data_IF_584664836095
#
_entry.id   IF_584664836095
#
_cell.length_a   1.000
_cell.length_b   1.000
_cell.length_c   1.000
_cell.angle_alpha   90.00
_cell.angle_beta   90.00
_cell.angle_gamma   90.00
#
_symmetry.space_group_name_H-M   'P 1'
#
loop_
_entity.id
_entity.type
_entity.pdbx_description
1 polymer ?
#
# COMPACT_ATOMS: atom_id res chain seq x y z
N UNK A 1 -5.93 -9.93 -13.32
CA UNK A 1 -4.83 -10.14 -12.67
C UNK A 1 -4.13 -8.48 -13.20
N UNK A 2 -3.42 -8.10 -12.63
CA UNK A 2 -3.38 -6.89 -13.16
C UNK A 2 -1.82 -6.39 -12.85
N UNK A 3 -0.62 -5.79 -14.18
CA UNK A 3 0.43 -6.08 -14.10
C UNK A 3 1.08 -4.86 -14.12
N UNK A 4 2.45 -4.51 -13.36
CA UNK A 4 2.68 -3.28 -13.27
C UNK A 4 3.84 -2.86 -13.31
N UNK A 5 4.69 -1.82 -13.55
CA UNK A 5 5.98 -1.17 -13.43
C UNK A 5 6.30 -1.31 -11.82
N UNK A 6 7.33 -1.32 -11.71
CA UNK A 6 8.14 -0.64 -10.46
C UNK A 6 9.31 -0.19 -10.17
N UNK A 7 9.12 1.09 -9.25
CA UNK A 7 11.20 1.75 -9.50
C UNK A 7 10.87 2.20 -8.01
N UNK A 8 11.83 1.68 -7.18
CA UNK A 8 12.38 2.31 -6.17
C UNK A 8 13.57 2.69 -6.11
N UNK A 9 13.51 4.33 -5.40
CA UNK A 9 14.33 4.80 -5.41
C UNK A 9 14.80 5.64 -4.06
N UNK A 10 15.94 5.38 -3.84
CA UNK A 10 16.74 5.84 -2.60
C UNK A 10 18.04 6.59 -3.17
N UNK A 11 18.72 8.02 -2.50
CA UNK A 11 19.97 8.52 -2.55
C UNK A 11 20.78 8.32 -3.27
N UNK A 12 21.23 6.98 -3.05
CA UNK A 12 22.49 6.20 -3.63
C UNK A 12 21.59 5.25 -5.14
N UNK A 13 20.21 4.93 -4.63
CA UNK A 13 20.06 3.73 -5.70
C UNK A 13 18.79 3.95 -6.69
N UNK A 14 18.81 3.90 -7.30
CA UNK A 14 17.44 3.41 -8.15
C UNK A 14 17.11 1.63 -8.64
N UNK A 15 16.53 0.75 -8.28
CA UNK A 15 16.34 -0.28 -8.88
C UNK A 15 14.69 -0.01 -9.09
N UNK A 16 14.07 -0.90 -10.40
CA UNK A 16 13.03 -1.29 -10.53
C UNK A 16 12.76 -2.41 -11.62
N UNK A 17 11.54 -2.64 -11.75
CA UNK A 17 10.98 -4.12 -12.42
C UNK A 17 9.89 -3.75 -13.17
N UNK A 18 9.18 -5.41 -12.80
CA UNK A 18 7.92 -5.89 -13.53
C UNK A 18 7.20 -6.47 -12.36
N UNK A 19 6.20 -6.13 -12.00
CA UNK A 19 5.31 -7.27 -11.15
C UNK A 19 3.92 -7.83 -12.07
N UNK A 20 3.25 -8.56 -11.41
CA UNK A 20 1.91 -8.56 -11.54
C UNK A 20 1.21 -8.92 -10.12
N UNK A 21 -0.05 -8.66 -9.67
CA UNK A 21 -1.01 -8.89 -8.40
C UNK A 21 -2.04 -9.42 -9.06
N UNK A 22 -2.91 -10.35 -8.36
CA UNK A 22 -4.11 -10.80 -7.86
C UNK A 22 -4.67 -10.30 -6.68
N UNK A 23 -5.53 -9.80 -6.43
CA UNK A 23 -6.30 -9.72 -5.74
C UNK A 23 -7.51 -9.99 -5.28
N UNK A 24 -7.80 -10.72 -4.49
CA UNK A 24 -9.02 -11.35 -4.49
C UNK A 24 -9.64 -10.65 -3.04
N UNK A 25 -10.77 -10.25 -3.32
CA UNK A 25 -12.14 -9.49 -2.35
C UNK A 25 -11.80 -10.63 -1.04
N UNK A 26 -11.98 -9.89 0.13
CA UNK A 26 -11.91 -8.94 0.74
C UNK A 26 -10.67 -8.83 1.11
N UNK A 27 -9.65 -9.34 1.72
CA UNK A 27 -8.52 -9.16 2.03
C UNK A 27 -7.11 -9.91 1.69
N UNK A 28 -6.85 -10.59 0.49
CA UNK A 28 -6.21 -11.81 0.57
C UNK A 28 -5.43 -11.02 -1.34
N UNK A 29 -4.49 -11.10 -1.33
CA UNK A 29 -3.34 -10.39 -2.64
C UNK A 29 -2.43 -11.87 -2.52
N UNK A 30 -1.83 -12.14 -4.15
CA UNK A 30 -0.97 -12.55 -4.57
C UNK A 30 -0.41 -11.25 -4.99
N UNK A 31 0.81 -11.11 -5.13
CA UNK A 31 1.54 -10.63 -5.98
C UNK A 31 3.18 -11.36 -6.16
N UNK A 32 4.12 -10.96 -7.72
CA UNK A 32 4.76 -11.71 -8.18
C UNK A 32 5.84 -10.82 -8.34
N UNK A 33 6.88 -10.23 -8.42
CA UNK A 33 7.81 -9.59 -8.80
C UNK A 33 8.97 -9.93 -9.20
N UNK A 34 9.57 -9.10 -10.33
CA UNK A 34 10.83 -9.70 -10.48
C UNK A 34 12.15 -7.95 -10.61
N UNK A 35 13.14 -7.65 -10.41
CA UNK A 35 13.72 -7.12 -10.67
C UNK A 35 14.26 -6.98 -12.14
N UNK A 36 15.16 -5.93 -12.83
CA UNK A 36 16.33 -5.85 -13.85
C UNK A 36 16.53 -6.74 -14.24
N UNK A 37 16.02 -7.07 -15.56
CA UNK A 37 16.31 -8.94 -16.51
C UNK A 37 15.66 -9.59 -15.90
N UNK A 38 14.82 -9.99 -15.22
CA UNK A 38 14.46 -11.39 -14.58
C UNK A 38 15.31 -11.49 -13.27
N UNK A 39 15.80 -10.72 -12.80
CA UNK A 39 16.44 -11.04 -11.21
C UNK A 39 16.00 -10.97 -10.04
N UNK A 40 16.61 -11.71 -8.68
CA UNK A 40 15.58 -11.63 -7.76
C UNK A 40 14.01 -12.16 -7.64
N UNK A 41 13.47 -13.17 -8.55
CA UNK A 41 12.17 -13.32 -8.37
C UNK A 41 11.57 -13.58 -7.09
N UNK A 42 10.69 -12.69 -6.74
CA UNK A 42 9.93 -12.90 -5.22
C UNK A 42 8.62 -13.14 -5.76
N UNK A 43 7.67 -13.96 -4.89
CA UNK A 43 6.43 -14.07 -4.86
C UNK A 43 5.84 -14.33 -3.69
N UNK A 44 4.17 -13.53 -3.46
CA UNK A 44 4.11 -13.90 -1.94
C UNK A 44 2.43 -13.73 -1.68
N UNK A 45 1.84 -14.20 -0.87
CA UNK A 45 0.83 -14.46 -0.85
C UNK A 45 0.22 -13.74 0.78
N UNK A 46 -0.37 -12.78 0.80
CA UNK A 46 -0.37 -11.71 2.20
C UNK A 46 -2.13 -12.07 1.78
N UNK A 47 -2.33 -12.13 3.26
CA UNK A 47 -3.94 -11.86 3.80
C UNK A 47 -3.85 -11.08 4.91
N UNK A 48 -5.08 -10.21 4.64
CA UNK A 48 -4.94 -9.09 5.98
C UNK A 48 -3.83 -8.36 6.13
N UNK A 49 -3.28 -8.17 7.18
CA UNK A 49 -2.13 -8.05 7.72
C UNK A 49 -1.26 -8.76 7.77
N UNK A 50 -1.08 -9.84 7.19
CA UNK A 50 -0.37 -10.86 7.26
C UNK A 50 0.50 -12.12 5.79
N UNK A 51 1.56 -11.83 5.92
CA UNK A 51 2.33 -12.90 4.77
C UNK A 51 2.06 -14.37 5.33
N UNK A 52 1.06 -15.23 4.32
CA UNK A 52 0.91 -16.60 4.53
C UNK A 52 1.95 -17.23 3.71
N UNK A 53 2.62 -16.80 2.90
CA UNK A 53 3.62 -17.24 1.97
C UNK A 53 4.12 -16.51 1.21
N UNK A 54 5.97 -16.72 1.01
CA UNK A 54 6.36 -16.00 0.52
C UNK A 54 7.86 -16.58 -0.03
N UNK A 55 8.22 -16.23 -1.52
CA UNK A 55 9.66 -16.97 -1.69
C UNK A 55 10.65 -15.66 -2.29
N UNK A 56 11.41 -15.71 -2.23
CA UNK A 56 12.20 -16.35 -1.00
C UNK A 56 11.78 -15.71 0.82
N UNK A 57 12.00 -16.44 1.52
CA UNK A 57 11.49 -16.49 2.57
C UNK A 57 11.04 -15.00 3.86
N UNK A 58 12.49 -14.08 3.39
CA UNK A 58 12.59 -12.93 4.03
C UNK A 58 12.30 -12.01 2.87
N UNK A 59 11.99 -12.04 1.76
CA UNK A 59 11.86 -11.17 0.45
C UNK A 59 10.49 -9.54 0.79
N UNK A 60 9.44 -10.29 1.86
CA UNK A 60 8.26 -9.66 2.07
C UNK A 60 8.72 -8.57 3.04
N UNK A 61 9.50 -8.73 3.80
CA UNK A 61 9.81 -7.75 5.07
C UNK A 61 11.11 -6.85 4.76
N UNK A 62 11.64 -6.97 3.11
CA UNK A 62 12.46 -5.91 2.84
C UNK A 62 11.91 -5.21 1.91
N UNK A 63 10.39 -5.81 1.47
CA UNK A 63 9.50 -5.06 0.13
C UNK A 63 8.61 -4.60 1.07
N UNK A 64 7.97 -5.11 1.89
CA UNK A 64 6.59 -4.37 2.61
C UNK A 64 6.98 -3.65 4.10
N UNK A 65 7.06 -2.27 3.85
CA UNK A 65 7.53 -1.57 5.05
C UNK A 65 6.72 -1.46 6.06
N UNK A 66 5.08 -1.67 5.54
CA UNK A 66 3.64 -1.76 6.67
C UNK A 66 3.04 -2.25 5.66
N UNK A 67 2.06 -2.86 5.87
CA UNK A 67 0.73 -3.63 5.17
C UNK A 67 -0.24 -2.66 4.90
N UNK A 68 -0.91 -2.07 5.87
CA UNK A 68 -1.71 -0.93 5.15
C UNK A 68 -0.74 0.39 4.31
N UNK A 69 0.26 0.37 3.95
CA UNK A 69 0.99 1.31 3.04
C UNK A 69 0.88 0.36 1.76
N UNK A 70 0.99 -1.07 1.74
CA UNK A 70 1.25 -1.84 0.85
C UNK A 70 -0.08 -2.07 -0.04
N UNK A 71 -1.53 -1.93 1.19
CA UNK A 71 -2.95 -2.37 0.26
C UNK A 71 -3.25 -0.96 -0.15
N UNK A 72 -2.84 0.34 0.27
CA UNK A 72 -2.94 1.75 0.05
C UNK A 72 -2.56 1.70 -1.87
N UNK A 73 -1.27 1.16 -1.71
CA UNK A 73 -0.74 1.28 -3.23
C UNK A 73 -1.94 0.33 -4.24
N UNK A 74 -2.70 -0.48 -3.65
CA UNK A 74 -3.51 -0.55 -4.64
C UNK A 74 -4.72 -0.30 -4.48
N UNK A 75 -4.73 1.14 -3.87
CA UNK A 75 -5.96 1.75 -3.92
C UNK A 75 -7.23 1.56 -2.77
N UNK A 76 -7.00 0.66 -1.78
CA UNK A 76 -7.44 -0.31 -0.59
C UNK A 76 -7.03 0.25 0.63
N UNK A 77 -8.37 0.59 1.08
CA UNK A 77 -8.52 1.25 2.50
C UNK A 77 -8.69 0.12 3.15
N UNK A 78 -7.75 -0.56 4.20
CA UNK A 78 -8.12 -1.50 4.99
C UNK A 78 -9.11 -1.16 5.81
N UNK A 79 -10.00 -2.24 6.46
CA UNK A 79 -10.23 -2.23 7.82
C UNK A 79 -9.54 -2.04 9.18
N UNK A 80 -9.86 -0.73 10.03
CA UNK A 80 -9.15 -0.70 11.10
C UNK A 80 -8.92 -2.17 12.13
N UNK A 81 -8.68 -2.31 13.28
CA UNK A 81 -7.96 -3.26 13.91
C UNK A 81 -9.34 -3.18 14.79
N UNK A 82 -9.81 -4.24 15.37
CA UNK A 82 -11.01 -4.03 15.89
C UNK A 82 -10.79 -3.09 17.18
N UNK A 83 -9.51 -3.03 18.05
CA UNK A 83 -9.59 -2.34 19.11
C UNK A 83 -9.08 -0.69 18.70
N UNK A 84 -9.03 -0.55 17.47
CA UNK A 84 -8.88 0.77 17.05
C UNK A 84 -10.07 1.59 16.99
N UNK A 85 -9.60 3.33 17.56
CA UNK A 85 -10.41 4.32 17.96
C UNK A 85 -10.71 4.95 16.36
N UNK A 86 -11.33 4.83 15.77
CA UNK A 86 -11.65 5.28 14.62
C UNK A 86 -11.96 6.54 14.36
N UNK A 87 -11.94 7.76 13.96
CA UNK A 87 -12.03 8.88 13.09
C UNK A 87 -12.25 9.12 12.02
N UNK A 88 -12.82 9.72 11.38
CA UNK A 88 -13.69 10.00 10.27
C UNK A 88 -14.07 11.50 10.19
N UNK A 89 -13.76 12.04 8.63
CA UNK A 89 -14.89 13.67 8.13
C UNK A 89 -14.66 13.23 6.11
N UNK A 90 -15.22 13.97 6.34
CA UNK A 90 -15.86 13.79 4.74
C UNK A 90 -16.41 15.25 4.63
N UNK A 91 -16.20 16.03 3.38
CA UNK A 91 -16.96 17.33 2.82
C UNK A 91 -16.71 16.77 1.35
N UNK A 92 -17.18 17.89 0.45
CA UNK A 92 -17.41 17.76 -0.71
C UNK A 92 -16.53 17.31 -1.16
N UNK A 93 -15.23 17.16 -1.55
CA UNK A 93 -13.80 17.01 -2.30
C UNK A 93 -13.17 15.67 -1.59
N UNK A 94 -13.43 15.31 0.03
CA UNK A 94 -12.39 14.61 0.74
C UNK A 94 -13.24 13.39 1.35
N UNK A 95 -12.53 12.53 1.67
CA UNK A 95 -13.28 11.47 2.52
C UNK A 95 -11.79 11.28 3.21
N UNK A 96 -11.66 11.69 4.93
CA UNK A 96 -10.26 11.46 5.73
C UNK A 96 -10.81 10.06 6.15
N UNK A 97 -9.97 9.28 6.64
CA UNK A 97 -10.01 8.40 8.14
C UNK A 97 -8.88 8.54 8.97
N UNK A 98 -9.18 8.39 10.06
CA UNK A 98 -7.84 8.38 11.21
C UNK A 98 -8.16 6.70 12.03
N UNK A 99 -7.54 6.18 11.99
CA UNK A 99 -7.17 4.59 13.25
C UNK A 99 -6.54 4.66 13.67
N UNK A 100 -6.71 5.30 14.96
CA UNK A 100 -5.12 4.99 15.84
C UNK A 100 -5.85 3.98 16.98
N UNK A 101 -4.37 3.05 17.23
CA UNK A 101 -4.38 2.00 18.75
C UNK A 101 -3.21 2.21 19.48
N UNK A 102 -3.61 2.87 20.23
CA UNK A 102 -2.46 3.77 21.26
C UNK A 102 -1.71 4.69 20.64
N UNK A 103 -0.66 5.30 20.48
CA UNK A 103 0.15 5.98 19.98
C UNK A 103 0.41 5.86 18.32
N UNK A 104 0.22 4.78 17.64
CA UNK A 104 0.12 4.37 16.05
C UNK A 104 -1.15 4.82 15.89
N UNK A 105 -0.63 5.25 14.39
CA UNK A 105 -2.04 5.74 13.97
C UNK A 105 -1.62 5.37 12.03
N UNK A 106 -2.86 5.23 11.22
CA UNK A 106 -3.28 4.89 10.29
C UNK A 106 -4.44 6.10 9.78
N UNK A 107 -3.24 6.66 8.63
CA UNK A 107 -4.38 7.90 8.23
C UNK A 107 -4.88 7.46 6.70
N UNK A 108 -5.81 8.06 6.31
CA UNK A 108 -6.06 7.49 4.63
C UNK A 108 -7.03 8.65 4.71
N UNK A 109 -6.64 9.80 3.16
CA UNK A 109 -7.81 10.73 2.67
C UNK A 109 -8.03 10.00 1.08
N UNK A 110 -8.97 9.93 0.73
CA UNK A 110 -9.67 9.86 -0.85
C UNK A 110 -9.71 10.97 -1.39
N UNK A 111 -9.46 11.73 -2.12
CA UNK A 111 -9.85 12.83 -2.60
C UNK A 111 -10.63 12.30 -4.06
N UNK A 112 -11.64 12.89 -4.44
CA UNK A 112 -12.80 12.21 -5.41
C UNK A 112 -12.54 13.59 -6.39
N UNK A 113 -12.43 14.58 -6.24
CA UNK A 113 -12.56 15.86 -7.31
C UNK A 113 -11.22 16.43 -7.88
N UNK A 114 -10.81 16.26 -8.97
CA UNK A 114 -9.52 16.64 -10.34
C UNK A 114 -9.10 15.57 -10.27
N UNK A 115 -8.17 15.14 -9.50
CA UNK A 115 -7.65 13.99 -10.03
C UNK A 115 -7.75 12.91 -8.97
N UNK A 116 -8.49 12.23 -9.42
CA UNK A 116 -8.52 10.96 -8.18
C UNK A 116 -7.54 10.50 -6.95
N UNK A 117 -7.82 10.56 -5.85
CA UNK A 117 -6.65 9.71 -5.32
C UNK A 117 -6.88 9.04 -4.11
N UNK A 118 -5.67 8.42 -3.75
CA UNK A 118 -5.73 7.63 -2.19
C UNK A 118 -4.56 7.73 -1.59
N UNK A 119 -4.53 8.71 -0.46
CA UNK A 119 -3.59 9.03 0.52
C UNK A 119 -3.43 7.67 1.72
N UNK A 120 -2.04 7.60 1.89
CA UNK A 120 -2.57 6.54 3.25
C UNK A 120 -0.89 7.12 3.93
N UNK A 121 -1.11 7.39 5.73
CA UNK A 121 0.22 7.91 6.06
C UNK A 121 0.40 6.82 7.16
N UNK A 122 1.53 6.17 7.75
CA UNK A 122 1.27 5.46 8.72
C UNK A 122 2.24 5.77 9.89
N UNK A 123 1.91 6.25 11.16
CA UNK A 123 2.88 6.12 12.00
C UNK A 123 2.91 5.16 13.21
N UNK A 124 4.17 5.05 13.33
CA UNK A 124 4.43 4.29 14.95
C UNK A 124 5.37 4.26 16.17
N UNK A 125 5.02 4.97 17.28
CA UNK A 125 5.13 5.49 18.21
C UNK A 125 5.74 7.38 17.96
N UNK A 126 4.90 7.42 17.12
CA UNK A 126 4.24 8.88 16.47
C UNK A 126 5.31 9.38 15.74
N UNK A 127 6.28 8.08 14.67
CA UNK A 127 7.24 8.39 14.16
C UNK A 127 6.68 8.13 12.53
N UNK A 128 6.84 8.90 11.60
CA UNK A 128 6.23 8.63 10.26
C UNK A 128 7.31 6.83 9.85
N UNK A 129 6.37 5.74 9.43
CA UNK A 129 6.99 5.07 8.93
C UNK A 129 6.78 5.02 7.11
N UNK A 130 5.84 5.70 6.94
CA UNK A 130 5.90 6.00 5.42
C UNK A 130 4.22 6.46 4.99
N UNK A 131 4.37 7.14 4.28
CA UNK A 131 3.16 7.80 3.33
C UNK A 131 2.92 7.18 1.58
N UNK A 132 2.05 6.57 1.32
CA UNK A 132 1.58 6.56 -0.08
C UNK A 132 0.67 7.26 -0.85
N UNK A 133 0.76 7.90 -2.26
CA UNK A 133 -0.51 8.49 -3.14
C UNK A 133 -0.39 7.48 -4.09
N UNK A 134 -1.49 6.90 -4.11
CA UNK A 134 -2.05 6.32 -4.92
C UNK A 134 -3.14 7.01 -6.07
N UNK A 135 -2.55 7.43 -7.14
CA UNK A 135 -3.68 7.85 -8.46
C UNK A 135 -4.77 7.27 -8.60
N UNK A 136 -5.86 7.26 -8.88
CA UNK A 136 -7.11 6.39 -9.60
C UNK A 136 -7.56 7.01 -10.87
N UNK A 137 -7.97 5.93 -11.35
CA UNK A 137 -9.01 6.72 -12.74
C UNK A 137 -10.25 6.95 -11.84
N UNK A 138 -10.99 7.87 -12.86
CA UNK A 138 -12.65 7.90 -12.05
C UNK A 138 -13.31 7.14 -11.90
N UNK A 139 -13.31 5.85 -12.06
CA UNK A 139 -13.67 4.30 -11.81
C UNK A 139 -13.21 4.12 -10.48
N UNK A 140 -12.13 4.52 -10.08
CA UNK A 140 -11.27 4.29 -8.76
C UNK A 140 -10.44 2.99 -8.74
N UNK A 141 -10.35 3.03 -10.39
CA UNK A 141 -9.08 1.65 -10.53
C UNK A 141 -7.50 2.42 -10.15
N UNK A 142 -6.56 1.72 -9.61
CA UNK A 142 -5.28 2.53 -9.24
C UNK A 142 -4.76 2.66 -10.87
N UNK A 143 -4.00 4.20 -11.19
CA UNK A 143 -3.01 4.20 -12.04
C UNK A 143 -2.00 4.31 -11.69
N UNK A 144 -1.43 4.97 -10.58
CA UNK A 144 0.16 4.74 -10.26
C UNK A 144 0.55 5.53 -8.95
N UNK A 145 1.28 4.33 -8.13
CA UNK A 145 1.34 4.59 -6.52
C UNK A 145 2.71 5.09 -6.41
N UNK A 146 2.90 5.80 -5.65
CA UNK A 146 4.18 6.35 -4.73
C UNK A 146 4.40 5.62 -3.53
N UNK A 147 5.28 5.65 -3.07
CA UNK A 147 5.05 4.84 -1.88
C UNK A 147 6.90 5.65 -1.12
N UNK A 148 6.92 6.40 -0.07
CA UNK A 148 8.09 7.43 0.63
C UNK A 148 8.03 6.70 1.77
N UNK A 149 9.02 6.76 2.26
CA UNK A 149 9.66 5.83 3.57
C UNK A 149 10.86 6.71 4.26
#
# INVERSE_FOLDING_TARGET
MHRFKWLFQDDRASTGGQGSVRIAPPDSLRFDVMGPFGANPTAAVVVGDSSRWVRPEDAVEQMIPNYPLMWAMFGIVRQPHPDAVVRGFRDQESTVWQYARGVDTVEYARLERGEPKLMAIVRRAGEVVGLVETRLSDDGVPLKARLIV
#
